data_IF_553582071760
#
_entry.id   IF_553582071760
#
_cell.length_a   1.000
_cell.length_b   1.000
_cell.length_c   1.000
_cell.angle_alpha   90.00
_cell.angle_beta   90.00
_cell.angle_gamma   90.00
#
_symmetry.space_group_name_H-M   'P 1'
#
loop_
_entity.id
_entity.type
_entity.pdbx_description
1 polymer ?
#
# COMPACT_ATOMS: atom_id res chain seq x y z
N UNK A 1 25.08 27.70 13.05
CA UNK A 1 23.84 27.51 13.90
C UNK A 1 22.73 28.02 13.02
N UNK A 2 22.06 26.86 12.13
CA UNK A 2 21.02 26.91 11.44
C UNK A 2 19.92 26.67 12.33
N UNK A 3 19.01 27.54 13.13
CA UNK A 3 17.77 27.41 13.20
C UNK A 3 17.02 28.10 12.41
N UNK A 4 16.58 27.43 11.28
CA UNK A 4 15.29 27.67 11.07
C UNK A 4 14.19 26.18 11.16
N UNK A 5 13.03 26.84 11.84
CA UNK A 5 11.97 26.34 12.53
C UNK A 5 11.24 26.14 11.20
N UNK A 6 11.31 24.49 10.70
CA UNK A 6 10.15 24.13 10.01
C UNK A 6 9.01 23.29 11.09
N UNK A 7 8.01 23.85 10.83
CA UNK A 7 6.69 23.22 11.41
C UNK A 7 6.45 22.28 10.70
N UNK A 8 5.71 21.22 11.77
CA UNK A 8 5.54 19.68 11.43
C UNK A 8 4.52 20.07 9.82
N UNK A 9 4.42 20.20 8.61
CA UNK A 9 3.41 19.55 7.93
C UNK A 9 3.78 18.34 7.11
N UNK A 10 4.93 17.38 6.57
CA UNK A 10 5.15 16.46 5.84
C UNK A 10 4.11 15.88 5.48
N UNK A 11 3.28 16.02 4.41
CA UNK A 11 1.92 15.14 4.19
C UNK A 11 1.54 15.37 2.60
N UNK A 12 2.51 16.56 1.69
CA UNK A 12 2.49 16.48 0.02
C UNK A 12 3.79 15.72 -0.47
N UNK A 13 5.05 15.64 0.36
CA UNK A 13 6.12 15.27 -0.29
C UNK A 13 6.23 13.59 -0.65
N UNK A 14 6.21 13.39 0.39
CA UNK A 14 6.50 11.51 0.43
C UNK A 14 5.36 10.87 -0.71
N UNK A 15 4.21 11.77 -1.28
CA UNK A 15 3.06 11.11 -1.94
C UNK A 15 3.89 11.67 -3.27
N UNK A 16 4.07 12.75 -3.53
CA UNK A 16 4.90 13.06 -4.77
C UNK A 16 5.90 12.55 -5.02
N UNK A 17 7.02 11.95 -4.57
CA UNK A 17 8.18 10.89 -4.09
C UNK A 17 7.66 9.72 -4.72
N UNK A 18 6.62 8.81 -4.69
CA UNK A 18 5.95 7.80 -4.58
C UNK A 18 5.69 7.79 -6.13
N UNK A 19 4.64 8.75 -6.36
CA UNK A 19 3.73 9.22 -7.72
C UNK A 19 5.14 9.33 -9.10
N UNK A 20 5.97 10.19 -8.21
CA UNK A 20 7.58 10.10 -9.55
C UNK A 20 8.11 9.13 -9.90
N UNK A 21 8.21 8.04 -8.58
CA UNK A 21 8.63 6.07 -8.70
C UNK A 21 7.68 5.62 -9.36
N UNK A 22 6.52 5.43 -9.30
CA UNK A 22 5.69 4.69 -10.02
C UNK A 22 5.21 5.56 -11.70
N UNK A 23 5.16 6.74 -11.92
CA UNK A 23 5.65 7.09 -13.27
C UNK A 23 6.81 6.78 -14.01
N UNK A 24 7.90 6.54 -13.70
CA UNK A 24 8.84 6.57 -14.16
C UNK A 24 9.10 5.11 -14.27
N UNK A 25 8.77 4.04 -13.45
CA UNK A 25 8.70 2.99 -13.32
C UNK A 25 8.21 2.16 -14.28
N UNK A 26 6.91 2.67 -14.18
CA UNK A 26 5.63 2.76 -15.58
C UNK A 26 6.18 2.80 -16.74
N UNK A 27 6.75 3.86 -17.14
CA UNK A 27 7.06 3.87 -18.21
C UNK A 27 8.25 3.10 -18.44
N UNK A 28 9.03 2.58 -17.78
CA UNK A 28 10.04 1.78 -18.37
C UNK A 28 9.47 0.45 -18.51
N UNK A 29 8.52 -0.19 -18.07
CA UNK A 29 8.15 -1.18 -18.11
C UNK A 29 7.32 -1.15 -19.97
N UNK A 30 6.47 -0.17 -20.14
CA UNK A 30 5.83 0.31 -21.31
C UNK A 30 7.07 0.11 -22.70
N UNK A 31 8.27 0.86 -22.12
CA UNK A 31 9.49 0.74 -23.10
C UNK A 31 9.79 -0.53 -23.08
N UNK A 32 10.20 -1.49 -22.00
CA UNK A 32 10.67 -2.87 -22.07
C UNK A 32 10.03 -3.76 -22.87
N UNK A 33 8.65 -3.57 -22.41
CA UNK A 33 7.56 -4.20 -23.49
C UNK A 33 7.40 -4.18 -24.85
N UNK A 34 7.40 -2.94 -25.26
CA UNK A 34 7.31 -2.32 -26.65
C UNK A 34 8.71 -3.04 -27.68
N UNK A 35 10.00 -3.04 -26.71
CA UNK A 35 11.16 -3.58 -27.08
C UNK A 35 10.83 -5.27 -27.49
N UNK A 36 10.43 -6.05 -26.27
CA UNK A 36 9.94 -7.13 -26.49
C UNK A 36 8.89 -7.49 -27.71
N UNK A 37 7.85 -6.96 -27.73
CA UNK A 37 6.80 -7.09 -28.45
C UNK A 37 7.70 -6.84 -30.06
N UNK A 38 8.43 -5.35 -30.47
CA UNK A 38 9.04 -4.98 -31.99
C UNK A 38 10.40 -5.93 -31.95
N UNK A 39 11.02 -6.44 -30.88
CA UNK A 39 12.31 -7.41 -31.05
C UNK A 39 11.56 -9.17 -31.85
N UNK A 40 10.27 -9.41 -31.55
CA UNK A 40 9.56 -10.70 -31.49
C UNK A 40 9.44 -10.73 -32.89
N UNK A 41 8.71 -9.66 -33.17
CA UNK A 41 7.69 -9.04 -34.49
C UNK A 41 9.03 -8.32 -35.92
N UNK A 42 10.30 -7.80 -35.41
CA UNK A 42 11.32 -7.96 -36.51
C UNK A 42 12.34 -8.58 -36.04
N UNK A 43 12.81 -9.33 -36.53
CA UNK A 43 13.80 -10.37 -36.82
C UNK A 43 15.24 -9.89 -36.40
N UNK A 44 14.89 -8.77 -35.85
CA UNK A 44 16.43 -7.38 -36.07
C UNK A 44 17.10 -8.34 -34.34
N UNK A 45 18.04 -8.91 -34.64
CA UNK A 45 19.36 -9.69 -33.95
C UNK A 45 19.48 -8.79 -32.84
N UNK A 46 20.04 -7.56 -32.95
CA UNK A 46 21.00 -6.53 -32.11
C UNK A 46 19.23 -5.45 -31.27
N UNK A 47 17.86 -5.54 -31.19
CA UNK A 47 16.91 -5.25 -30.76
C UNK A 47 16.67 -6.36 -29.33
N UNK A 48 16.93 -7.65 -30.26
CA UNK A 48 16.77 -8.69 -28.56
C UNK A 48 17.80 -9.07 -27.74
N UNK A 49 18.99 -8.54 -28.19
CA UNK A 49 19.98 -8.51 -27.17
C UNK A 49 19.97 -7.68 -26.39
N UNK A 50 19.48 -6.23 -27.17
CA UNK A 50 19.32 -5.17 -25.39
C UNK A 50 18.00 -5.37 -24.89
N UNK A 51 16.98 -5.85 -25.19
CA UNK A 51 15.96 -7.12 -24.77
C UNK A 51 16.24 -7.52 -23.92
N UNK A 52 17.26 -8.59 -23.77
CA UNK A 52 17.67 -9.58 -23.23
C UNK A 52 18.79 -9.07 -22.17
N UNK A 53 19.60 -8.29 -22.45
CA UNK A 53 20.33 -7.00 -21.64
C UNK A 53 19.35 -6.35 -20.04
N UNK A 54 18.57 -5.70 -20.86
CA UNK A 54 18.07 -5.07 -19.94
C UNK A 54 16.78 -5.98 -18.79
N UNK A 55 16.28 -7.09 -19.19
CA UNK A 55 16.30 -8.46 -18.33
C UNK A 55 16.89 -8.81 -17.60
N UNK A 56 18.11 -8.76 -17.70
CA UNK A 56 19.68 -9.63 -16.96
C UNK A 56 19.97 -8.29 -16.24
N UNK A 57 19.55 -7.10 -16.31
CA UNK A 57 19.96 -6.03 -15.58
C UNK A 57 19.37 -6.01 -14.40
N UNK A 58 17.73 -6.17 -14.97
CA UNK A 58 16.29 -6.04 -13.65
C UNK A 58 16.43 -6.90 -12.79
N UNK A 59 16.79 -8.51 -13.04
CA UNK A 59 17.07 -9.62 -12.30
C UNK A 59 18.19 -9.21 -11.51
N UNK A 60 19.39 -8.81 -11.76
CA UNK A 60 20.37 -8.38 -10.95
C UNK A 60 20.43 -7.62 -9.55
N UNK A 61 19.24 -6.54 -10.22
CA UNK A 61 18.73 -5.63 -9.17
C UNK A 61 17.53 -6.20 -8.36
N UNK A 62 16.94 -7.12 -9.18
CA UNK A 62 15.98 -7.74 -7.88
C UNK A 62 16.58 -8.65 -7.19
N UNK A 63 17.48 -9.50 -7.53
CA UNK A 63 17.99 -10.20 -6.35
C UNK A 63 18.72 -9.54 -5.26
N UNK A 64 19.92 -8.29 -5.98
CA UNK A 64 20.50 -7.53 -5.48
C UNK A 64 19.61 -6.89 -3.81
N UNK A 65 18.20 -6.68 -4.34
CA UNK A 65 17.02 -5.61 -3.63
C UNK A 65 16.63 -6.77 -2.57
N UNK A 66 16.44 -8.09 -3.12
CA UNK A 66 15.79 -9.17 -2.15
C UNK A 66 16.81 -9.50 -1.67
N UNK A 67 18.52 -9.61 -1.31
CA UNK A 67 19.44 -9.90 -0.62
C UNK A 67 19.09 -8.54 0.75
N UNK A 68 18.79 -7.24 -0.09
CA UNK A 68 19.34 -6.37 0.86
C UNK A 68 17.84 -6.07 1.72
N UNK A 69 16.89 -6.73 1.71
CA UNK A 69 15.31 -6.61 2.06
C UNK A 69 15.51 -7.50 3.08
N UNK A 70 16.06 -8.81 2.48
CA UNK A 70 16.16 -10.17 3.78
C UNK A 70 17.33 -9.71 4.82
N UNK A 71 18.21 -8.77 4.85
CA UNK A 71 19.60 -8.54 5.65
C UNK A 71 18.28 -7.39 6.46
N UNK A 72 17.71 -6.54 6.29
CA UNK A 72 17.26 -5.52 6.84
C UNK A 72 15.70 -5.62 7.08
N UNK A 73 15.57 -6.72 7.21
CA UNK A 73 14.30 -6.98 7.16
C UNK A 73 13.75 -6.19 8.39
N UNK A 74 13.73 -5.81 9.29
CA UNK A 74 13.27 -5.29 10.67
C UNK A 74 13.03 -3.80 10.10
N UNK A 75 14.04 -3.33 9.83
CA UNK A 75 14.00 -1.90 9.30
C UNK A 75 12.86 -1.20 8.24
N UNK A 76 12.74 -2.13 7.32
CA UNK A 76 12.01 -2.51 6.23
C UNK A 76 10.27 -2.71 7.31
N UNK A 77 10.17 -3.48 7.84
CA UNK A 77 8.97 -3.88 8.66
C UNK A 77 8.54 -2.44 9.20
N UNK A 78 9.42 -1.82 9.97
CA UNK A 78 9.14 -0.47 10.49
C UNK A 78 8.72 0.76 9.61
N UNK A 79 9.10 0.68 8.56
CA UNK A 79 8.89 1.53 7.44
C UNK A 79 7.57 1.19 6.87
N UNK A 80 7.81 -0.28 6.28
CA UNK A 80 6.56 -0.53 5.84
C UNK A 80 5.05 -0.15 6.88
N UNK A 81 5.32 -0.69 7.97
CA UNK A 81 4.14 -0.42 9.02
C UNK A 81 3.81 1.42 9.14
N UNK A 82 4.95 2.15 9.00
CA UNK A 82 4.35 3.74 8.98
C UNK A 82 3.77 3.97 7.62
N UNK A 83 3.96 3.04 6.31
CA UNK A 83 3.47 4.24 5.25
C UNK A 83 2.34 3.12 5.32
N UNK A 84 1.74 1.82 6.11
CA UNK A 84 0.25 0.80 6.34
C UNK A 84 -0.24 2.10 7.06
N UNK A 85 0.17 2.39 8.47
CA UNK A 85 -0.56 3.18 9.46
C UNK A 85 -1.32 4.92 8.28
N UNK A 86 0.01 5.05 7.78
CA UNK A 86 -0.54 6.69 6.95
C UNK A 86 -1.40 6.20 5.59
N UNK A 87 -1.79 5.03 5.47
CA UNK A 87 -2.68 4.63 4.49
C UNK A 87 -4.41 4.36 5.06
N UNK A 88 -3.76 3.75 6.20
CA UNK A 88 -4.85 3.79 6.99
C UNK A 88 -5.53 5.12 7.69
N UNK A 89 -5.29 5.94 8.06
CA UNK A 89 -5.75 7.22 8.41
C UNK A 89 -6.30 7.93 6.98
N UNK A 90 -6.34 7.41 5.86
CA UNK A 90 -7.62 7.74 4.60
C UNK A 90 -8.43 7.04 4.44
N UNK A 91 -8.60 5.66 5.40
CA UNK A 91 -9.61 4.67 5.49
C UNK A 91 -11.11 5.58 5.63
N UNK A 92 -12.04 6.14 4.95
CA UNK A 92 -13.54 6.71 5.06
C UNK A 92 -14.41 5.30 5.41
N UNK A 93 -14.59 5.55 6.55
CA UNK A 93 -15.52 4.83 7.32
C UNK A 93 -17.35 4.45 6.63
N UNK A 94 -17.56 5.29 5.40
CA UNK A 94 -18.84 5.31 5.29
C UNK A 94 -19.24 5.86 4.13
N UNK A 95 -19.85 5.39 3.38
CA UNK A 95 -20.85 5.56 1.75
C UNK A 95 -21.28 6.90 1.92
N UNK A 96 -21.49 7.27 3.09
CA UNK A 96 -22.66 8.75 2.83
C UNK A 96 -22.20 9.77 3.39
N UNK A 97 -20.85 10.40 3.07
CA UNK A 97 -20.22 11.55 3.29
C UNK A 97 -20.85 12.37 1.80
N UNK A 98 -21.43 13.21 1.57
CA UNK A 98 -21.72 14.25 0.96
C UNK A 98 -20.50 15.12 0.10
N UNK A 99 -19.08 14.44 0.48
CA UNK A 99 -17.64 15.03 -0.63
C UNK A 99 -17.53 13.36 -0.81
N UNK A 100 -17.66 13.13 -2.02
CA UNK A 100 -17.48 12.02 -3.31
C UNK A 100 -16.04 12.43 -3.31
N UNK A 101 -15.02 12.06 -2.79
CA UNK A 101 -13.48 12.08 -2.95
C UNK A 101 -13.62 10.56 -3.57
N UNK A 102 -13.42 10.37 -5.07
CA UNK A 102 -12.89 8.99 -5.28
C UNK A 102 -11.74 8.35 -4.89
N UNK A 103 -11.01 9.03 -4.07
CA UNK A 103 -9.75 8.24 -3.62
C UNK A 103 -10.18 7.32 -2.45
N UNK A 104 -10.87 8.00 -1.36
CA UNK A 104 -11.68 7.75 -0.33
C UNK A 104 -12.63 6.73 -0.19
N UNK A 105 -13.14 6.47 -1.47
CA UNK A 105 -13.87 4.74 -1.40
C UNK A 105 -13.14 3.13 -2.11
N UNK A 106 -11.81 3.90 -3.23
CA UNK A 106 -11.01 3.06 -3.77
C UNK A 106 -10.00 2.27 -2.08
N UNK A 107 -9.93 3.54 -1.15
CA UNK A 107 -8.98 3.17 -0.26
C UNK A 107 -9.94 2.40 0.87
N UNK A 108 -10.96 2.99 0.83
CA UNK A 108 -11.66 1.26 1.83
C UNK A 108 -12.28 0.53 0.95
N UNK A 109 -12.10 0.28 -0.46
CA UNK A 109 -12.13 -1.14 -0.93
C UNK A 109 -10.63 -1.59 -0.96
N UNK A 110 -9.89 -1.18 -0.73
CA UNK A 110 -8.44 -2.03 -1.14
C UNK A 110 -8.31 -2.68 1.01
N UNK A 111 -8.70 -1.48 1.98
CA UNK A 111 -8.21 -2.40 3.09
C UNK A 111 -9.64 -3.14 3.70
N UNK A 112 -10.63 -2.81 2.90
CA UNK A 112 -11.78 -3.96 3.56
C UNK A 112 -11.39 -5.54 3.08
N UNK A 113 -10.78 -5.38 1.28
CA UNK A 113 -10.46 -6.56 0.56
C UNK A 113 -9.48 -7.28 1.84
N UNK A 114 -8.33 -6.29 2.13
CA UNK A 114 -7.06 -6.84 2.69
C UNK A 114 -7.85 -7.55 4.31
N UNK A 115 -8.51 -6.26 5.11
CA UNK A 115 -8.71 -7.21 6.49
C UNK A 115 -9.85 -8.60 6.15
N UNK A 116 -10.49 -8.75 5.25
CA UNK A 116 -11.33 -9.98 4.81
C UNK A 116 -10.10 -11.02 4.43
N UNK A 117 -9.34 -10.92 3.61
CA UNK A 117 -8.51 -11.55 2.82
C UNK A 117 -7.45 -12.90 3.81
N UNK A 118 -7.17 -11.70 4.72
CA UNK A 118 -6.01 -12.00 5.35
C UNK A 118 -6.30 -11.98 7.13
N UNK A 119 -7.48 -11.62 7.29
CA UNK A 119 -8.55 -12.05 8.76
C UNK A 119 -7.74 -11.22 9.58
N UNK A 120 -7.34 -10.14 9.17
CA UNK A 120 -6.27 -8.83 9.77
C UNK A 120 -7.17 -7.64 10.29
N UNK A 121 -7.01 -6.83 11.12
CA UNK A 121 -7.67 -5.56 11.83
C UNK A 121 -6.94 -4.36 11.55
N UNK A 122 -6.30 -3.78 10.59
CA UNK A 122 -5.58 -2.72 10.57
C UNK A 122 -3.90 -3.39 10.17
N UNK A 123 -3.21 -2.46 11.04
CA UNK A 123 -1.26 -2.55 10.95
C UNK A 123 -1.21 -3.77 11.92
N UNK A 124 -1.42 -2.92 13.17
CA UNK A 124 -0.98 -3.58 14.26
C UNK A 124 -2.58 -4.78 15.06
N UNK A 125 -3.97 -4.27 14.61
CA UNK A 125 -4.85 -4.88 15.31
C UNK A 125 -4.99 -4.50 16.54
N UNK A 126 -4.26 -3.52 16.86
CA UNK A 126 -4.52 -2.52 18.44
C UNK A 126 -5.61 -1.77 18.27
N UNK A 127 -5.98 -2.02 19.34
CA UNK A 127 -7.52 -0.64 19.94
C UNK A 127 -7.17 0.67 20.02
N UNK A 128 -8.03 1.29 18.91
CA UNK A 128 -7.58 2.82 18.47
C UNK A 128 -6.90 3.26 17.27
N UNK A 129 -6.49 2.16 16.52
CA UNK A 129 -5.59 2.56 15.45
C UNK A 129 -6.06 3.25 14.06
N UNK A 130 -7.85 3.21 14.31
CA UNK A 130 -8.79 3.48 13.38
C UNK A 130 -9.22 5.09 14.16
N UNK A 131 -8.80 5.29 14.93
CA UNK A 131 -9.02 6.84 15.68
C UNK A 131 -8.76 8.02 14.88
N UNK A 132 -7.47 8.18 14.08
CA UNK A 132 -6.98 8.84 13.50
C UNK A 132 -7.21 8.73 11.94
N UNK A 133 -8.28 7.69 11.42
CA UNK A 133 -9.00 7.38 10.28
C UNK A 133 -10.27 8.14 10.14
N UNK A 134 -10.51 8.42 9.15
CA UNK A 134 -12.30 9.07 9.20
C UNK A 134 -13.01 8.59 9.37
N UNK A 135 -12.99 7.20 9.66
CA UNK A 135 -14.01 5.85 10.30
C UNK A 135 -14.42 6.52 11.51
N UNK A 136 -13.38 6.70 12.07
CA UNK A 136 -13.56 7.04 13.63
C UNK A 136 -14.30 8.43 13.97
N UNK A 137 -14.13 9.67 13.11
CA UNK A 137 -15.12 11.34 12.65
C UNK A 137 -16.11 11.01 12.61
N UNK A 138 -16.52 9.42 11.60
CA UNK A 138 -18.05 9.13 11.04
C UNK A 138 -18.63 8.66 11.73
N UNK A 139 -18.58 7.13 12.59
CA UNK A 139 -19.18 6.89 14.00
C UNK A 139 -19.08 7.45 15.32
N UNK A 140 -18.10 8.61 15.39
CA UNK A 140 -18.37 9.61 16.65
C UNK A 140 -17.53 8.42 18.06
N UNK A 141 -16.90 7.50 17.47
CA UNK A 141 -16.06 6.74 18.19
C UNK A 141 -17.03 5.54 18.83
N UNK A 142 -18.12 5.52 18.50
CA UNK A 142 -19.46 4.34 18.65
C UNK A 142 -18.43 3.10 18.45
N UNK A 143 -17.94 2.81 17.14
CA UNK A 143 -17.58 1.58 16.91
C UNK A 143 -15.79 1.89 17.16
N UNK A 144 -15.23 0.68 17.28
CA UNK A 144 -13.56 0.69 17.40
C UNK A 144 -13.43 0.12 16.10
N UNK A 145 -13.36 -0.92 15.43
CA UNK A 145 -13.44 -1.86 14.41
C UNK A 145 -14.36 -1.37 13.32
N UNK A 146 -14.08 -1.35 11.79
CA UNK A 146 -14.62 -1.84 10.60
C UNK A 146 -15.31 -2.66 10.63
N UNK A 147 -16.82 -2.69 9.77
CA UNK A 147 -17.80 -3.92 9.14
C UNK A 147 -16.93 -5.16 8.72
N UNK A 148 -15.64 -4.45 8.08
CA UNK A 148 -14.51 -5.76 7.11
C UNK A 148 -14.17 -6.58 7.96
N UNK A 149 -13.76 -6.08 9.30
CA UNK A 149 -13.09 -6.15 10.48
C UNK A 149 -13.71 -7.35 11.03
N UNK A 150 -14.96 -7.83 10.90
CA UNK A 150 -15.76 -8.69 11.53
C UNK A 150 -15.92 -9.86 10.47
N UNK A 151 -16.17 -11.03 10.20
CA UNK A 151 -17.02 -12.25 9.49
C UNK A 151 -18.18 -12.23 10.41
N UNK A 152 -19.14 -12.08 9.65
CA UNK A 152 -20.27 -12.81 10.55
C UNK A 152 -19.76 -14.50 10.65
N UNK A 153 -20.30 -14.47 11.84
CA UNK A 153 -20.66 -16.23 11.88
C UNK A 153 -21.56 -16.53 11.38
N UNK A 154 -21.96 -17.84 11.14
CA UNK A 154 -23.14 -18.45 10.39
C UNK A 154 -24.49 -18.60 10.74
N UNK A 155 -24.27 -17.41 11.51
CA UNK A 155 -26.09 -16.98 12.42
C UNK A 155 -26.37 -15.77 12.45
N UNK A 156 -25.03 -14.70 11.68
CA UNK A 156 -25.22 -13.13 11.17
C UNK A 156 -24.93 -12.46 12.36
N UNK A 157 -24.26 -12.79 13.35
CA UNK A 157 -23.74 -12.30 14.52
C UNK A 157 -22.51 -11.62 14.68
N UNK A 158 -21.81 -10.50 15.06
CA UNK A 158 -20.40 -10.37 15.11
C UNK A 158 -19.82 -11.10 16.34
N UNK A 159 -18.29 -11.78 15.81
CA UNK A 159 -17.47 -12.04 17.02
C UNK A 159 -16.10 -11.59 16.67
N UNK A 160 -16.06 -10.88 18.18
CA UNK A 160 -14.39 -10.21 17.67
C UNK A 160 -13.57 -11.24 17.97
N UNK A 161 -12.52 -11.31 17.05
CA UNK A 161 -11.64 -11.92 17.21
C UNK A 161 -10.80 -12.34 18.66
N UNK A 162 -11.73 -13.18 19.87
CA UNK A 162 -10.82 -12.99 20.71
C UNK A 162 -9.33 -13.93 20.45
N UNK A 163 -8.13 -13.09 20.68
CA UNK A 163 -6.98 -13.37 20.75
C UNK A 163 -7.22 -14.89 21.31
N UNK A 164 -6.77 -15.95 20.48
CA UNK A 164 -6.49 -16.82 20.84
C UNK A 164 -4.70 -17.40 21.47
N UNK A 165 -4.01 -16.87 22.33
CA UNK A 165 -2.28 -17.13 22.61
C UNK A 165 -1.74 -18.54 21.93
N UNK A 166 -1.19 -18.57 21.29
CA UNK A 166 -0.15 -19.27 20.96
C UNK A 166 1.17 -19.16 21.65
#
# INVERSE_FOLDING_TARGET
MMHITTSKATKPTAVRQIGYLLLVGGLLVIFVAFLGCCGAAKEWRPLLCCYATCLMVILATEIAAAIYAAMHSHMFENDFREILRASLRLYNGTENTRKKNVDGMLMKAAWDKLMMEKACCGVDSKMGEFNESGWFHLTKGRYMFPPACCPPDGNGKLKPRTLNPA
#
